data_IF_266385883321
#
_entry.id   IF_266385883321
#
_cell.length_a   1.000
_cell.length_b   1.000
_cell.length_c   1.000
_cell.angle_alpha   90.00
_cell.angle_beta   90.00
_cell.angle_gamma   90.00
#
_symmetry.space_group_name_H-M   'P 1'
#
loop_
_entity.id
_entity.type
_entity.pdbx_description
1 polymer ?
#
# COMPACT_ATOMS: atom_id res chain seq x y z
N UNK A 1 -6.01 -11.52 15.01
CA UNK A 1 -5.84 -12.75 16.15
C UNK A 1 -6.40 -13.89 15.89
N UNK A 2 -7.19 -14.13 15.56
CA UNK A 2 -8.33 -15.34 16.20
C UNK A 2 -7.61 -16.38 14.93
N UNK A 3 -7.00 -16.09 13.77
CA UNK A 3 -6.79 -17.18 12.91
C UNK A 3 -5.33 -17.19 12.85
N UNK A 4 -4.47 -16.59 13.78
CA UNK A 4 -2.97 -16.77 14.06
C UNK A 4 -2.29 -16.06 12.53
N UNK A 5 -1.05 -16.44 12.60
CA UNK A 5 -0.56 -15.89 11.20
C UNK A 5 -0.10 -17.04 9.94
N UNK A 6 -0.63 -17.09 8.85
CA UNK A 6 -0.28 -18.39 8.13
C UNK A 6 1.27 -18.51 7.18
N UNK A 7 2.14 -19.09 6.96
CA UNK A 7 3.26 -19.30 6.38
C UNK A 7 4.03 -18.32 5.82
N UNK A 8 4.65 -17.68 6.13
CA UNK A 8 5.65 -16.51 5.18
C UNK A 8 6.89 -17.46 4.87
N UNK A 9 6.74 -18.26 4.40
CA UNK A 9 8.01 -19.50 3.96
C UNK A 9 7.15 -19.82 2.27
N UNK A 10 5.72 -19.91 2.45
CA UNK A 10 5.01 -20.26 1.18
C UNK A 10 4.97 -18.99 0.33
N UNK A 11 5.42 -19.40 -1.15
CA UNK A 11 5.45 -18.98 -2.12
C UNK A 11 4.49 -19.18 -3.65
N UNK A 12 4.03 -18.57 -4.60
CA UNK A 12 3.11 -19.24 -5.59
C UNK A 12 4.31 -19.45 -6.89
N UNK A 13 3.66 -20.20 -7.57
CA UNK A 13 4.15 -20.38 -8.68
C UNK A 13 5.21 -18.79 -9.57
N UNK A 14 4.60 -18.03 -9.02
CA UNK A 14 5.53 -16.32 -9.33
C UNK A 14 6.57 -15.42 -8.85
N UNK A 15 6.91 -16.65 -7.17
CA UNK A 15 7.68 -16.22 -6.07
C UNK A 15 7.19 -15.12 -5.62
N UNK A 16 5.56 -15.06 -5.26
CA UNK A 16 5.04 -13.92 -4.93
C UNK A 16 4.58 -14.74 -3.22
N UNK A 17 4.86 -14.05 -2.07
CA UNK A 17 4.25 -14.53 -0.70
C UNK A 17 2.75 -14.86 -0.99
N UNK A 18 2.30 -16.11 -0.33
CA UNK A 18 1.04 -17.07 -1.13
C UNK A 18 -0.04 -15.86 -0.38
N UNK A 19 0.14 -16.11 0.76
CA UNK A 19 -0.56 -14.93 2.21
C UNK A 19 -1.00 -13.72 2.32
N UNK A 20 0.17 -13.16 1.93
CA UNK A 20 0.48 -11.67 1.83
C UNK A 20 0.59 -10.71 0.93
N UNK A 21 0.89 -9.67 1.24
CA UNK A 21 0.52 -8.21 0.34
C UNK A 21 1.78 -7.66 -0.13
N UNK A 22 3.02 -8.45 0.80
CA UNK A 22 4.13 -7.86 0.57
C UNK A 22 4.92 -8.91 0.52
N UNK A 23 5.74 -8.83 0.13
CA UNK A 23 7.31 -9.80 0.47
C UNK A 23 8.12 -9.42 1.85
N UNK A 24 8.39 -10.18 2.25
CA UNK A 24 9.29 -10.84 3.48
C UNK A 24 9.31 -9.16 4.61
N UNK A 25 8.07 -8.17 4.57
CA UNK A 25 8.01 -6.95 5.51
C UNK A 25 6.76 -7.21 5.75
N UNK A 26 6.78 -6.35 7.10
CA UNK A 26 5.34 -5.79 7.63
C UNK A 26 5.51 -4.18 7.71
N UNK A 27 4.99 -3.42 6.82
CA UNK A 27 4.86 -2.28 6.51
C UNK A 27 4.49 -1.60 8.13
N UNK A 28 2.98 -1.72 8.81
CA UNK A 28 2.80 -1.04 10.27
C UNK A 28 4.13 -0.71 10.92
N UNK A 29 4.65 0.80 11.43
CA UNK A 29 5.02 0.67 12.68
C UNK A 29 4.94 -0.18 13.60
N UNK A 30 3.72 0.07 14.00
CA UNK A 30 2.98 -0.97 14.66
C UNK A 30 1.28 -0.88 15.08
N UNK A 31 1.05 -1.82 15.98
CA UNK A 31 -0.05 -2.11 15.87
C UNK A 31 -0.55 -2.28 17.32
N UNK A 32 -2.00 -1.52 17.49
CA UNK A 32 -2.98 -1.12 18.72
C UNK A 32 -3.99 -2.27 18.35
N UNK A 33 -4.40 -3.31 19.42
CA UNK A 33 -5.46 -3.73 19.50
C UNK A 33 -6.24 -3.70 21.23
N UNK A 34 -7.52 -3.96 20.67
CA UNK A 34 -8.13 -3.98 22.11
C UNK A 34 -7.99 -5.17 22.81
N UNK A 35 -8.38 -6.25 22.06
CA UNK A 35 -7.92 -7.86 22.54
C UNK A 35 -6.80 -8.67 21.39
N UNK A 36 -6.28 -8.96 22.31
CA UNK A 36 -5.19 -9.76 21.79
C UNK A 36 -5.66 -11.75 22.45
N UNK A 37 -5.71 -12.59 21.02
CA UNK A 37 -6.22 -14.13 20.95
C UNK A 37 -4.36 -14.69 21.27
N UNK A 38 -4.77 -15.26 22.73
CA UNK A 38 -3.43 -16.01 23.03
C UNK A 38 -3.81 -17.53 22.67
N UNK A 39 -4.70 -17.83 22.29
CA UNK A 39 -5.21 -19.50 21.51
C UNK A 39 -5.69 -19.46 20.14
N UNK A 40 -4.97 -19.11 19.04
CA UNK A 40 -5.06 -18.67 17.75
C UNK A 40 -5.76 -20.26 17.41
N UNK A 41 -6.94 -20.26 16.08
CA UNK A 41 -7.18 -21.78 16.23
C UNK A 41 -7.76 -21.51 14.06
N UNK A 42 -7.21 -21.90 13.24
CA UNK A 42 -7.54 -21.89 12.02
C UNK A 42 -6.21 -22.90 11.66
N UNK A 43 -6.92 -23.81 10.57
CA UNK A 43 -6.11 -25.25 10.03
C UNK A 43 -4.71 -24.46 8.97
N UNK A 44 -4.45 -23.37 8.69
CA UNK A 44 -3.45 -22.31 7.92
C UNK A 44 -2.87 -21.93 9.18
N UNK A 45 -2.57 -22.03 10.74
CA UNK A 45 -1.76 -20.99 11.43
C UNK A 45 -0.83 -21.81 11.94
N UNK A 46 0.58 -20.68 11.27
CA UNK A 46 1.66 -21.54 11.65
C UNK A 46 2.63 -20.65 12.89
N UNK A 47 1.54 -19.38 13.15
CA UNK A 47 2.59 -18.42 14.36
C UNK A 47 0.99 -17.72 14.76
N UNK A 48 1.39 -17.65 16.00
CA UNK A 48 0.72 -16.46 17.10
C UNK A 48 0.60 -15.41 16.29
N UNK A 49 0.14 -14.02 16.51
CA UNK A 49 0.72 -12.51 16.40
C UNK A 49 1.41 -11.86 16.66
N UNK A 50 1.43 -12.36 18.21
CA UNK A 50 2.44 -12.01 18.58
C UNK A 50 3.81 -12.53 18.63
N UNK A 51 4.00 -13.55 18.28
CA UNK A 51 5.28 -14.33 17.91
C UNK A 51 5.77 -13.75 16.50
N UNK A 52 4.64 -13.30 15.46
CA UNK A 52 5.22 -13.21 14.36
C UNK A 52 5.31 -11.24 14.22
N UNK A 53 4.98 -10.60 14.88
CA UNK A 53 5.44 -9.21 15.43
C UNK A 53 6.87 -9.03 16.01
N UNK A 54 7.16 -10.20 16.64
CA UNK A 54 8.12 -10.35 17.49
C UNK A 54 9.75 -10.36 16.30
N UNK A 55 9.14 -11.75 15.77
CA UNK A 55 9.88 -11.73 14.67
C UNK A 55 10.09 -11.02 13.68
N UNK A 56 9.46 -10.03 12.94
CA UNK A 56 9.23 -8.80 12.29
C UNK A 56 9.90 -7.44 13.14
N UNK A 57 10.28 -7.26 14.58
CA UNK A 57 10.57 -6.12 14.84
C UNK A 57 9.62 -5.03 15.22
N UNK A 58 8.39 -5.70 15.09
CA UNK A 58 6.76 -4.73 15.15
C UNK A 58 6.49 -4.56 16.38
N UNK A 59 6.13 -3.40 16.52
CA UNK A 59 6.02 -3.03 18.63
C UNK A 59 3.90 -3.51 18.28
N UNK A 60 3.84 -3.95 19.07
CA UNK A 60 1.78 -3.96 19.38
C UNK A 60 2.24 -4.26 20.97
N UNK A 61 0.96 -3.00 21.28
CA UNK A 61 0.08 -3.03 22.40
C UNK A 61 -1.55 -3.44 22.07
N UNK A 62 -2.06 -4.07 23.36
CA UNK A 62 -3.14 -4.80 23.78
C UNK A 62 -3.91 -4.36 24.60
N UNK A 63 -4.82 -3.95 24.96
CA UNK A 63 -5.65 -3.66 26.00
C UNK A 63 -6.37 -2.21 26.28
N UNK A 64 -6.33 -1.67 24.43
CA UNK A 64 -6.65 -0.32 24.51
C UNK A 64 -8.16 -0.12 24.00
N UNK A 65 -8.89 0.79 24.53
CA UNK A 65 -10.21 1.19 24.11
C UNK A 65 -9.80 2.09 22.53
N UNK A 66 -9.38 0.81 21.06
CA UNK A 66 -10.06 1.25 20.49
C UNK A 66 -10.93 2.17 19.55
N UNK A 67 -12.13 1.78 20.04
CA UNK A 67 -13.01 2.95 19.81
C UNK A 67 -13.26 4.05 20.14
N UNK A 68 -12.71 4.49 21.71
CA UNK A 68 -11.95 5.77 21.97
C UNK A 68 -11.06 6.33 21.11
N UNK A 69 -9.87 5.98 20.98
CA UNK A 69 -9.18 6.09 20.11
C UNK A 69 -9.45 6.70 18.44
N UNK A 70 -10.52 6.10 18.18
CA UNK A 70 -10.88 5.96 16.50
C UNK A 70 -11.66 7.29 16.38
N UNK A 71 -12.35 7.17 17.54
CA UNK A 71 -13.43 8.49 18.22
C UNK A 71 -12.18 9.59 17.98
N UNK A 72 -11.26 10.00 18.95
CA UNK A 72 -10.18 10.88 18.74
C UNK A 72 -9.77 11.27 17.59
N UNK A 73 -9.32 9.91 16.93
CA UNK A 73 -8.55 10.60 15.60
C UNK A 73 -9.68 10.74 14.26
N UNK A 74 -10.73 10.25 14.78
CA UNK A 74 -11.78 11.37 13.70
C UNK A 74 -11.98 12.86 14.02
N UNK A 75 -12.16 13.16 15.70
CA UNK A 75 -12.25 14.32 15.47
C UNK A 75 -11.11 15.31 15.11
N UNK A 76 -10.14 14.88 15.55
CA UNK A 76 -8.87 15.46 15.65
C UNK A 76 -7.79 15.59 13.84
N UNK A 77 -8.50 14.80 13.21
CA UNK A 77 -8.10 14.32 12.24
C UNK A 77 -6.48 13.34 11.99
N UNK A 78 -5.17 14.27 11.33
CA UNK A 78 -3.96 13.55 11.70
C UNK A 78 -3.21 13.83 12.82
N UNK A 79 -3.35 12.97 13.87
CA UNK A 79 -2.87 12.25 14.93
C UNK A 79 -1.41 11.97 14.80
N UNK A 80 -0.32 12.19 15.25
CA UNK A 80 0.80 11.47 15.34
C UNK A 80 0.83 11.03 16.94
N UNK A 81 0.89 9.83 16.95
CA UNK A 81 1.08 8.48 18.17
C UNK A 81 2.34 8.18 18.33
N UNK A 82 2.71 7.65 19.20
CA UNK A 82 4.10 6.46 19.50
C UNK A 82 3.77 5.72 20.93
N UNK A 83 4.09 4.54 20.49
CA UNK A 83 3.92 3.33 21.33
C UNK A 83 5.92 3.59 22.56
N UNK A 84 5.11 3.76 23.58
CA UNK A 84 6.55 3.58 24.60
C UNK A 84 6.31 2.38 25.51
N UNK A 85 8.00 2.00 25.63
CA UNK A 85 7.69 0.96 26.40
C UNK A 85 8.48 0.96 27.50
N UNK A 86 7.65 1.75 28.62
CA UNK A 86 8.70 2.80 29.83
C UNK A 86 7.39 2.13 31.10
N UNK A 87 8.39 2.13 32.29
CA UNK A 87 7.02 1.90 33.76
C UNK A 87 6.34 2.68 34.01
N UNK A 88 7.06 3.90 33.95
CA UNK A 88 6.42 5.55 33.83
C UNK A 88 7.35 6.19 33.64
N UNK A 89 7.07 7.66 33.56
CA UNK A 89 8.12 9.23 33.49
C UNK A 89 7.09 10.09 32.64
N UNK A 90 7.71 11.87 33.43
CA UNK A 90 7.82 12.13 32.46
C UNK A 90 8.54 12.04 31.15
N UNK A 91 7.85 12.19 29.50
CA UNK A 91 8.59 12.01 28.31
C UNK A 91 9.09 13.00 28.07
N UNK A 92 10.36 13.29 28.10
CA UNK A 92 11.23 14.02 28.06
C UNK A 92 11.83 13.86 26.40
N UNK A 93 12.02 15.02 25.93
CA UNK A 93 12.69 14.83 24.42
C UNK A 93 11.92 13.92 23.43
N UNK A 94 10.19 13.69 23.54
CA UNK A 94 9.58 13.07 22.63
C UNK A 94 9.06 14.04 21.46
N UNK A 95 10.16 13.35 20.48
CA UNK A 95 9.73 14.59 19.12
C UNK A 95 8.61 13.39 17.95
N UNK A 96 8.15 14.07 18.01
CA UNK A 96 6.68 13.96 17.07
C UNK A 96 7.47 14.12 15.79
N UNK A 97 7.77 13.20 14.88
CA UNK A 97 8.07 13.33 13.03
C UNK A 97 6.48 13.04 12.36
N UNK A 98 6.36 13.89 11.68
CA UNK A 98 5.82 13.45 10.71
C UNK A 98 6.42 12.48 9.79
N UNK A 99 5.60 11.36 9.75
CA UNK A 99 6.36 10.76 8.38
C UNK A 99 6.19 10.93 6.72
N UNK A 100 5.03 11.73 6.57
CA UNK A 100 4.35 12.31 5.63
C UNK A 100 5.60 13.18 4.91
N UNK A 101 6.09 13.41 5.78
CA UNK A 101 7.60 14.66 5.23
C UNK A 101 8.88 14.08 4.15
N UNK A 102 8.60 12.29 4.59
CA UNK A 102 9.67 11.93 3.89
C UNK A 102 9.11 11.14 2.47
N UNK A 103 10.09 10.39 1.58
CA UNK A 103 9.47 10.19 0.36
C UNK A 103 9.26 8.35 0.94
N UNK A 104 8.11 8.17 1.09
CA UNK A 104 7.75 6.74 1.41
C UNK A 104 7.55 5.98 0.62
N UNK A 105 7.33 6.48 -0.74
CA UNK A 105 7.50 5.80 -2.04
C UNK A 105 8.77 4.89 -2.06
N UNK A 106 9.91 5.52 -2.25
CA UNK A 106 11.53 5.43 -2.29
C UNK A 106 11.81 4.45 -1.24
N UNK A 107 10.71 4.63 -0.15
CA UNK A 107 11.53 3.32 0.84
C UNK A 107 11.00 1.92 0.81
N UNK A 108 9.42 2.45 -0.27
CA UNK A 108 9.21 0.82 -0.43
C UNK A 108 9.09 0.25 -1.86
N UNK A 109 9.44 0.92 -2.80
CA UNK A 109 9.82 0.45 -3.91
C UNK A 109 10.80 -0.64 -4.16
N UNK A 110 10.70 -1.10 -5.04
CA UNK A 110 11.47 -2.17 -5.55
C UNK A 110 12.82 -1.50 -6.37
N UNK A 111 14.31 -2.04 -5.88
CA UNK A 111 14.75 -1.67 -6.31
C UNK A 111 15.82 -1.84 -7.57
N UNK A 112 15.12 -2.84 -8.18
CA UNK A 112 15.74 -3.62 -9.56
C UNK A 112 14.56 -4.05 -10.53
N UNK A 113 14.49 -3.80 -11.43
CA UNK A 113 13.26 -4.12 -12.17
C UNK A 113 12.75 -5.74 -12.07
N UNK A 114 11.52 -6.05 -12.42
CA UNK A 114 11.80 -7.38 -12.04
C UNK A 114 10.01 -7.81 -13.22
N UNK A 115 10.55 -8.97 -13.76
CA UNK A 115 9.45 -9.47 -14.82
C UNK A 115 8.49 -10.62 -14.16
N UNK A 116 7.17 -10.45 -14.49
CA UNK A 116 6.68 -11.45 -14.21
C UNK A 116 5.80 -11.70 -15.25
N UNK A 117 5.41 -13.53 -15.71
CA UNK A 117 4.73 -13.79 -16.81
C UNK A 117 5.87 -13.68 -18.30
N UNK A 118 6.48 -13.99 -18.06
CA UNK A 118 7.64 -13.26 -19.30
C UNK A 118 7.30 -13.51 -20.85
N UNK A 119 6.16 -14.24 -21.02
CA UNK A 119 5.56 -15.34 -22.43
C UNK A 119 4.54 -14.39 -22.37
N UNK A 120 3.67 -13.61 -21.12
CA UNK A 120 2.53 -13.12 -21.44
C UNK A 120 2.11 -12.04 -22.36
N UNK A 121 0.56 -12.11 -22.85
CA UNK A 121 0.61 -10.49 -23.17
C UNK A 121 -1.00 -10.07 -23.01
N UNK A 122 -1.22 -8.72 -22.68
CA UNK A 122 -0.46 -7.48 -22.87
C UNK A 122 0.80 -7.81 -22.21
N UNK A 123 1.85 -6.51 -22.62
CA UNK A 123 3.05 -6.54 -21.58
C UNK A 123 2.87 -4.82 -20.98
N UNK A 124 2.51 -5.17 -19.69
CA UNK A 124 2.15 -4.19 -18.90
C UNK A 124 3.65 -3.60 -18.06
N UNK A 125 3.89 -2.54 -17.98
CA UNK A 125 5.09 -1.84 -17.26
C UNK A 125 4.31 -0.88 -15.81
N UNK A 126 4.91 -1.99 -14.86
CA UNK A 126 3.48 -1.58 -13.56
C UNK A 126 5.10 -0.58 -12.41
N UNK A 127 4.80 0.24 -12.45
CA UNK A 127 5.74 1.25 -11.57
C UNK A 127 5.47 1.06 -9.99
N UNK A 128 6.15 0.67 -9.78
CA UNK A 128 6.17 0.43 -8.26
C UNK A 128 5.87 1.48 -7.27
N UNK A 129 4.85 1.91 -6.85
CA UNK A 129 4.99 2.78 -5.72
C UNK A 129 4.77 2.26 -4.40
N UNK A 130 4.61 1.18 -3.65
CA UNK A 130 4.42 -0.11 -2.57
C UNK A 130 3.28 -0.40 -3.27
N UNK A 131 3.25 -1.19 -4.19
CA UNK A 131 2.20 -2.55 -4.54
C UNK A 131 2.09 -3.13 -3.92
N UNK A 132 0.68 -3.73 -4.12
CA UNK A 132 0.15 -5.15 -3.30
C UNK A 132 0.44 -6.10 -3.89
N UNK A 133 0.84 -7.10 -3.52
CA UNK A 133 1.08 -8.23 -4.75
C UNK A 133 0.20 -8.80 -5.35
N UNK A 134 -1.25 -8.83 -4.86
CA UNK A 134 -2.47 -9.18 -5.60
C UNK A 134 -2.64 -8.56 -6.70
N UNK A 135 -2.13 -7.15 -7.03
CA UNK A 135 -2.26 -6.46 -8.29
C UNK A 135 -1.33 -7.14 -9.59
N UNK A 136 -0.27 -7.76 -9.31
CA UNK A 136 0.73 -8.45 -9.92
C UNK A 136 -0.11 -9.83 -10.13
N UNK A 137 -0.76 -10.40 -9.44
CA UNK A 137 -1.71 -11.90 -9.74
C UNK A 137 -2.86 -11.45 -10.73
N UNK A 138 -3.26 -10.62 -10.03
CA UNK A 138 -4.80 -10.02 -11.16
C UNK A 138 -4.52 -9.93 -12.51
N UNK A 139 -3.23 -9.49 -12.92
CA UNK A 139 -2.61 -9.17 -14.17
C UNK A 139 -2.17 -10.26 -14.58
N UNK A 140 -1.06 -11.37 -14.32
CA UNK A 140 -0.95 -12.53 -14.67
C UNK A 140 -1.80 -13.16 -15.03
N UNK A 141 -2.43 -13.31 -13.68
CA UNK A 141 -4.31 -14.76 -14.03
C UNK A 141 -4.93 -14.05 -15.26
N UNK A 142 -4.59 -12.83 -15.90
CA UNK A 142 -5.30 -12.28 -16.67
C UNK A 142 -4.32 -12.88 -18.06
N UNK A 143 -3.13 -13.39 -18.34
CA UNK A 143 -2.23 -13.88 -19.01
C UNK A 143 -1.56 -12.69 -19.68
N UNK A 144 -1.69 -11.25 -18.95
CA UNK A 144 -0.44 -10.35 -19.00
C UNK A 144 0.79 -10.85 -18.79
N UNK A 145 2.11 -9.85 -19.02
CA UNK A 145 3.50 -10.28 -19.11
C UNK A 145 3.25 -8.69 -18.04
N UNK A 146 3.88 -8.88 -16.77
CA UNK A 146 3.79 -7.47 -15.98
C UNK A 146 5.33 -7.19 -15.86
N UNK A 147 6.05 -6.51 -16.29
CA UNK A 147 7.61 -5.69 -16.01
C UNK A 147 7.34 -4.61 -14.82
N UNK A 148 7.37 -5.01 -13.47
CA UNK A 148 7.76 -4.16 -12.09
C UNK A 148 8.86 -3.41 -12.45
N UNK A 149 8.46 -2.36 -11.95
CA UNK A 149 9.61 -1.39 -12.16
C UNK A 149 9.61 -0.03 -10.83
N UNK A 150 11.18 0.26 -10.76
CA UNK A 150 11.00 1.44 -9.26
C UNK A 150 10.14 2.48 -10.04
N UNK A 151 9.74 2.96 -8.76
CA UNK A 151 8.95 4.19 -8.86
C UNK A 151 9.07 5.50 -9.48
N UNK A 152 10.84 5.67 -9.58
CA UNK A 152 11.12 6.43 -10.36
C UNK A 152 11.70 6.00 -12.05
N UNK A 153 11.62 4.87 -12.61
CA UNK A 153 11.77 4.84 -14.18
C UNK A 153 10.84 5.66 -14.95
N UNK A 154 11.99 5.95 -15.93
CA UNK A 154 11.62 6.76 -17.48
C UNK A 154 10.76 5.72 -18.24
N UNK A 155 9.53 6.44 -18.79
CA UNK A 155 8.78 5.89 -19.44
C UNK A 155 8.80 5.96 -20.79
N UNK A 156 8.58 4.88 -21.63
CA UNK A 156 8.58 4.65 -22.76
C UNK A 156 7.59 3.95 -23.98
N UNK A 157 6.58 4.44 -24.55
CA UNK A 157 5.38 3.83 -25.05
C UNK A 157 5.91 2.96 -25.96
N UNK A 158 7.09 2.67 -26.28
CA UNK A 158 7.08 1.75 -27.76
C UNK A 158 7.91 0.63 -26.04
N UNK A 159 7.84 -0.21 -24.91
CA UNK A 159 8.59 -0.87 -24.43
C UNK A 159 6.95 -1.61 -23.52
N UNK A 160 5.93 -0.75 -23.83
CA UNK A 160 4.65 -1.84 -23.40
C UNK A 160 3.58 -1.13 -23.79
N UNK A 161 2.61 -2.44 -23.53
CA UNK A 161 1.03 -2.00 -24.25
C UNK A 161 0.19 -1.40 -23.48
N UNK A 162 0.54 -1.10 -21.96
CA UNK A 162 -0.41 -0.67 -21.08
C UNK A 162 0.99 -0.38 -20.02
N UNK A 163 0.34 0.85 -19.28
CA UNK A 163 1.02 1.58 -18.51
C UNK A 163 0.07 1.29 -16.84
N UNK A 164 0.64 0.80 -15.82
CA UNK A 164 -0.12 0.44 -14.69
C UNK A 164 0.95 1.29 -13.79
N UNK A 165 0.06 2.05 -12.85
CA UNK A 165 0.25 3.11 -11.54
C UNK A 165 -0.43 2.27 -10.11
N UNK A 166 1.07 1.89 -9.43
CA UNK A 166 0.32 1.03 -8.43
C UNK A 166 -0.35 1.88 -7.31
N UNK A 167 -1.18 1.02 -5.99
CA UNK A 167 -0.93 1.54 -4.35
C UNK A 167 0.28 2.40 -3.97
N UNK A 168 0.61 2.95 -3.09
CA UNK A 168 1.74 3.30 -2.44
C UNK A 168 1.18 4.20 -1.12
N UNK A 169 1.64 4.34 0.24
CA UNK A 169 1.99 4.84 0.93
C UNK A 169 2.52 6.36 0.89
N UNK A 170 2.46 7.40 1.70
CA UNK A 170 2.43 9.08 1.43
C UNK A 170 1.65 9.93 0.68
N UNK A 171 2.04 10.70 0.28
CA UNK A 171 1.86 12.16 -0.36
C UNK A 171 2.56 11.89 -1.98
N UNK A 172 1.66 12.17 -3.40
CA UNK A 172 1.76 12.23 -4.75
C UNK A 172 3.01 13.53 -4.66
N UNK A 173 3.24 14.58 -3.71
CA UNK A 173 4.06 15.72 -3.64
C UNK A 173 4.66 15.10 -3.77
N UNK A 174 5.63 14.57 -2.71
CA UNK A 174 6.99 13.32 -2.36
C UNK A 174 6.90 12.69 -3.64
N UNK A 175 6.60 12.75 -4.55
CA UNK A 175 6.57 11.33 -5.71
C UNK A 175 7.24 12.71 -7.16
N UNK A 176 7.75 13.86 -7.06
CA UNK A 176 7.88 14.31 -8.04
C UNK A 176 8.15 13.67 -9.41
N UNK A 177 9.06 12.94 -9.18
CA UNK A 177 10.34 12.75 -10.28
C UNK A 177 8.74 11.47 -11.41
N UNK A 178 8.56 10.32 -10.54
CA UNK A 178 7.27 9.74 -11.41
C UNK A 178 6.16 11.00 -11.57
N UNK A 179 5.90 11.87 -11.38
CA UNK A 179 4.92 12.73 -12.00
C UNK A 179 5.34 13.46 -13.16
N UNK A 180 6.92 13.75 -12.86
CA UNK A 180 7.91 14.02 -14.26
C UNK A 180 7.57 13.54 -15.05
N UNK A 181 7.99 11.79 -15.18
CA UNK A 181 7.86 10.47 -15.96
C UNK A 181 6.54 10.82 -16.65
N UNK A 182 5.51 10.59 -15.32
CA UNK A 182 3.74 10.64 -16.24
C UNK A 182 3.71 11.74 -16.95
N UNK A 183 3.90 13.07 -16.80
CA UNK A 183 3.53 13.98 -17.53
C UNK A 183 4.20 14.05 -18.92
N UNK A 184 5.95 13.67 -18.97
CA UNK A 184 6.52 13.33 -20.24
C UNK A 184 5.79 11.98 -20.97
N UNK A 185 5.51 11.54 -21.13
CA UNK A 185 4.58 10.34 -21.21
C UNK A 185 3.28 10.51 -21.66
N UNK A 186 2.37 11.13 -20.77
CA UNK A 186 1.48 11.57 -21.36
C UNK A 186 1.47 13.29 -22.56
N UNK A 187 2.01 13.54 -22.27
CA UNK A 187 2.56 14.74 -23.62
C UNK A 187 3.11 13.98 -25.40
N UNK A 188 3.57 12.73 -25.07
CA UNK A 188 4.33 11.91 -26.07
C UNK A 188 2.58 11.58 -27.00
N UNK A 189 3.17 11.31 -28.81
CA UNK A 189 2.16 11.38 -29.68
C UNK A 189 1.26 10.12 -29.48
N UNK A 190 1.94 9.00 -29.27
CA UNK A 190 1.42 7.80 -28.59
C UNK A 190 1.03 7.44 -27.13
N UNK A 191 -0.10 7.52 -26.59
CA UNK A 191 -0.10 7.13 -25.30
C UNK A 191 -0.46 5.75 -24.86
N UNK A 192 -0.23 4.87 -24.21
CA UNK A 192 -0.81 3.47 -23.88
C UNK A 192 -1.76 3.88 -23.16
N UNK A 193 -3.12 2.53 -22.80
CA UNK A 193 -4.19 2.43 -21.91
C UNK A 193 -3.19 2.93 -20.39
N UNK A 194 -3.77 4.06 -19.69
CA UNK A 194 -3.15 3.92 -18.28
C UNK A 194 -4.20 3.62 -17.02
N UNK A 195 -3.75 2.51 -16.03
CA UNK A 195 -4.85 2.33 -15.04
C UNK A 195 -4.24 2.68 -13.93
N UNK A 196 -4.37 3.58 -12.78
CA UNK A 196 -4.06 4.09 -11.66
C UNK A 196 -4.94 3.56 -10.27
N UNK A 197 -4.20 2.90 -9.33
CA UNK A 197 -4.95 2.58 -8.23
C UNK A 197 -4.10 3.30 -7.04
N UNK A 198 -5.63 3.71 -6.47
CA UNK A 198 -4.94 4.32 -5.23
C UNK A 198 -4.27 6.05 -4.77
N UNK A 199 -2.42 5.44 -4.97
CA UNK A 199 -1.54 6.75 -4.86
C UNK A 199 -1.28 6.93 -6.74
N UNK A 200 -1.53 5.73 -7.49
CA UNK A 200 -1.26 5.55 -8.97
C UNK A 200 -2.42 6.46 -9.62
N UNK A 201 -3.43 6.31 -8.91
CA UNK A 201 -4.97 7.26 -8.98
C UNK A 201 -4.53 9.05 -9.19
N UNK A 202 -4.01 9.30 -7.85
CA UNK A 202 -3.66 10.68 -7.48
C UNK A 202 -2.15 11.38 -8.10
N UNK A 203 -1.09 10.20 -8.27
CA UNK A 203 -0.07 10.55 -9.31
C UNK A 203 -0.54 11.06 -10.86
N UNK A 204 -1.53 10.35 -11.37
CA UNK A 204 -1.98 10.06 -12.69
C UNK A 204 -2.82 12.18 -12.74
N UNK A 205 -3.50 11.78 -11.45
CA UNK A 205 -4.13 12.85 -11.72
C UNK A 205 -3.63 14.38 -11.75
N UNK A 206 -2.36 14.48 -10.74
CA UNK A 206 -1.50 15.78 -10.42
C UNK A 206 -0.79 16.09 -11.92
N UNK A 207 -0.26 14.45 -12.81
CA UNK A 207 0.07 14.83 -13.86
C UNK A 207 -0.44 15.69 -15.03
N UNK A 208 -1.64 15.79 -14.58
CA UNK A 208 -2.71 16.28 -15.50
C UNK A 208 -3.19 17.67 -15.11
N UNK A 209 -2.21 18.24 -13.84
CA UNK A 209 -2.76 19.22 -13.36
C UNK A 209 -3.95 19.10 -12.50
N UNK A 210 -4.62 18.25 -12.02
CA UNK A 210 -5.39 18.36 -10.77
C UNK A 210 -4.62 18.65 -9.22
N UNK A 211 -5.03 18.89 -7.79
CA UNK A 211 -4.56 19.30 -7.08
C UNK A 211 -4.85 18.13 -6.10
N UNK A 212 -3.79 17.75 -5.38
CA UNK A 212 -4.38 16.67 -4.18
C UNK A 212 -4.56 17.73 -2.66
N UNK A 213 -5.35 17.02 -1.85
CA UNK A 213 -5.10 17.62 -0.89
C UNK A 213 -5.17 16.83 0.34
N UNK A 214 -4.87 16.62 1.58
CA UNK A 214 -4.60 15.81 2.97
C UNK A 214 -6.55 15.90 3.25
N UNK A 215 -6.86 14.53 3.17
CA UNK A 215 -7.79 14.46 3.85
C UNK A 215 -8.01 14.74 5.61
N UNK A 216 -9.11 15.42 5.95
CA UNK A 216 -9.43 15.41 7.17
C UNK A 216 -9.74 14.20 8.02
N UNK A 217 -10.71 12.82 7.19
CA UNK A 217 -10.58 11.86 7.46
C UNK A 217 -10.97 11.33 6.36
N UNK A 218 -9.29 10.04 6.26
CA UNK A 218 -8.71 9.32 5.39
C UNK A 218 -9.76 7.66 5.24
N UNK A 219 -9.94 7.63 3.71
CA UNK A 219 -10.84 6.61 3.40
C UNK A 219 -9.95 5.15 3.82
N UNK A 220 -10.65 4.42 5.05
CA UNK A 220 -9.60 3.41 5.44
C UNK A 220 -10.81 2.23 5.88
N UNK A 221 -10.92 1.39 4.81
CA UNK A 221 -11.81 0.02 5.22
C UNK A 221 -11.94 -0.85 4.41
N UNK A 222 -12.76 -1.70 4.67
CA UNK A 222 -13.35 -2.67 3.50
C UNK A 222 -14.89 -2.52 2.60
N UNK A 223 -15.58 -1.63 3.78
CA UNK A 223 -16.79 -1.57 3.81
C UNK A 223 -17.35 0.18 2.51
N UNK A 224 -16.20 0.44 2.08
CA UNK A 224 -16.50 2.09 1.34
C UNK A 224 -17.44 1.78 0.13
N UNK A 225 -18.73 2.54 0.43
CA UNK A 225 -19.74 2.20 -1.13
C UNK A 225 -18.93 3.45 -2.43
N UNK A 226 -19.14 3.14 -3.18
CA UNK A 226 -18.38 3.40 -4.37
C UNK A 226 -19.80 3.99 -5.31
N UNK A 227 -20.08 5.01 -6.13
CA UNK A 227 -20.65 5.00 -7.00
C UNK A 227 -19.75 5.04 -8.23
N UNK A 228 -20.27 4.38 -9.75
CA UNK A 228 -19.64 4.79 -10.88
C UNK A 228 -20.83 5.48 -11.39
N UNK A 229 -19.76 6.99 -11.71
CA UNK A 229 -21.02 8.04 -12.46
C UNK A 229 -21.27 7.44 -13.55
N UNK A 230 -22.24 8.67 -13.88
CA UNK A 230 -22.86 7.84 -15.05
C UNK A 230 -24.05 7.14 -15.17
N UNK A 231 -23.68 5.80 -14.21
CA UNK A 231 -24.68 4.83 -13.89
C UNK A 231 -25.30 5.12 -12.46
N UNK A 232 -26.43 4.06 -12.55
CA UNK A 232 -27.18 4.12 -10.93
C UNK A 232 -26.60 2.29 -9.96
N UNK A 233 -25.12 2.36 -10.47
CA UNK A 233 -24.31 1.21 -9.95
C UNK A 233 -23.36 1.56 -8.58
N UNK A 234 -23.56 1.34 -7.71
CA UNK A 234 -22.40 0.80 -6.44
C UNK A 234 -21.94 -0.02 -6.08
N UNK A 235 -20.66 -0.13 -5.53
CA UNK A 235 -19.53 -0.80 -5.76
C UNK A 235 -19.58 -0.93 -3.88
N UNK A 236 -19.30 -2.03 -3.12
CA UNK A 236 -18.19 -2.10 -2.14
C UNK A 236 -17.09 -2.11 -2.15
N UNK A 237 -16.10 -1.38 -1.49
CA UNK A 237 -14.48 -1.42 -2.01
C UNK A 237 -13.78 -1.35 -1.20
N UNK A 238 -12.52 -2.10 -1.24
CA UNK A 238 -11.66 -1.20 -0.09
C UNK A 238 -10.65 -0.23 -0.06
N UNK A 239 -10.80 0.28 0.86
CA UNK A 239 -9.80 1.63 0.87
C UNK A 239 -8.88 1.62 2.10
N UNK A 240 -7.37 2.76 1.16
CA UNK A 240 -6.88 2.89 2.11
C UNK A 240 -5.83 3.89 1.97
N UNK A 241 -6.65 5.07 2.13
CA UNK A 241 -5.89 6.70 1.54
C UNK A 241 -6.41 7.70 2.21
N UNK A 242 -5.84 8.69 2.63
CA UNK A 242 -6.45 9.57 3.17
C UNK A 242 -5.32 11.05 3.25
#
# INVERSE_FOLDING_TARGET
>A
GNYGIPSDEEFDEHKLMKHFESNDKVWVSGLVVGELCETPSHWRRKYKLAEWMKKHNVVGISGIDTRALTKKIRENGTVLGKIIHQSSGPFPGLEFKDQNKRNLVDEVSIKKPITYNAKGSPRICAIDCGLKLNQIRCFVKRGARVDLVPWDHPLNPEDFDGLFLSNGPGDPEMCQKTVKNIQKFLAMPKVRPTFGICLGHQLLSTAIGCKTYKLKYGNRGHNLPALHHGTNRCFMTSQNHG
#
